data_IF_183291063516
#
_entry.id   IF_183291063516
#
_cell.length_a   1.000
_cell.length_b   1.000
_cell.length_c   1.000
_cell.angle_alpha   90.00
_cell.angle_beta   90.00
_cell.angle_gamma   90.00
#
_symmetry.space_group_name_H-M   'P 1'
#
loop_
_entity.id
_entity.type
_entity.pdbx_description
1 polymer ?
#
# COMPACT_ATOMS: atom_id res chain seq x y z
N UNK A 1 -0.40 -17.59 32.42
CA UNK A 1 -1.35 -18.11 32.08
C UNK A 1 -2.62 -17.57 31.47
N UNK A 2 -3.52 -17.32 30.86
CA UNK A 2 -4.40 -15.97 30.85
C UNK A 2 -4.49 -14.44 31.30
N UNK A 3 -4.73 -14.15 30.58
CA UNK A 3 -5.42 -12.66 30.86
C UNK A 3 -5.46 -11.99 29.38
N UNK A 4 -5.87 -13.03 28.07
CA UNK A 4 -6.55 -12.23 26.85
C UNK A 4 -8.23 -12.41 27.53
N UNK A 5 -8.64 -11.52 27.06
CA UNK A 5 -9.62 -10.85 26.99
C UNK A 5 -10.62 -9.54 27.60
N UNK A 6 -10.64 -8.23 27.01
CA UNK A 6 -11.52 -7.48 26.85
C UNK A 6 -11.64 -6.80 26.09
N UNK A 7 -12.06 -7.07 24.98
CA UNK A 7 -12.47 -6.53 23.75
C UNK A 7 -14.07 -7.14 24.16
N UNK A 8 -15.25 -6.51 24.90
CA UNK A 8 -16.72 -6.87 24.91
C UNK A 8 -16.70 -5.36 24.91
N UNK A 9 -17.61 -4.91 23.76
CA UNK A 9 -18.58 -3.73 23.69
C UNK A 9 -20.19 -3.58 24.62
N UNK A 10 -20.24 -2.65 24.72
CA UNK A 10 -21.24 -1.90 25.37
C UNK A 10 -22.14 -0.65 24.35
N UNK A 11 -22.94 -1.60 23.59
CA UNK A 11 -23.81 -0.76 23.51
C UNK A 11 -24.23 0.55 23.31
N UNK A 12 -24.59 1.00 22.36
CA UNK A 12 -25.27 2.53 22.76
C UNK A 12 -26.22 2.46 21.72
N UNK A 13 -27.84 3.11 21.73
CA UNK A 13 -28.82 2.67 21.16
C UNK A 13 -28.80 4.30 20.63
N UNK A 14 -29.05 4.29 19.33
CA UNK A 14 -30.28 4.99 18.97
C UNK A 14 -29.50 6.66 17.93
N UNK A 15 -29.27 6.00 16.69
CA UNK A 15 -29.56 6.54 15.56
C UNK A 15 -29.14 6.16 14.21
N UNK A 16 -30.08 5.78 13.38
CA UNK A 16 -29.90 5.06 11.80
C UNK A 16 -28.39 5.60 11.13
N UNK A 17 -27.99 4.36 10.94
CA UNK A 17 -26.86 4.99 10.08
C UNK A 17 -27.16 4.50 8.53
N UNK A 18 -26.54 5.04 7.32
CA UNK A 18 -26.78 4.61 6.28
C UNK A 18 -26.21 3.47 6.00
N UNK A 19 -26.73 2.41 4.95
CA UNK A 19 -25.95 0.78 4.76
C UNK A 19 -24.57 0.99 4.16
N UNK A 20 -23.38 0.33 4.83
CA UNK A 20 -22.49 0.00 4.40
C UNK A 20 -22.44 -0.76 2.84
N UNK A 21 -22.30 -0.38 2.04
CA UNK A 21 -22.21 -1.20 0.67
C UNK A 21 -20.93 -1.00 0.30
N UNK A 22 -20.07 -1.75 1.11
CA UNK A 22 -18.89 -2.38 0.85
C UNK A 22 -19.52 -3.47 -0.22
N UNK A 23 -19.11 -3.57 -1.35
CA UNK A 23 -19.60 -4.56 -1.98
C UNK A 23 -18.10 -5.24 -2.51
N UNK A 24 -18.00 -6.62 -1.70
CA UNK A 24 -17.02 -7.15 -2.35
C UNK A 24 -18.01 -8.11 -3.19
N UNK A 25 -17.32 -7.83 -4.44
CA UNK A 25 -17.15 -9.28 -5.29
C UNK A 25 -16.68 -10.46 -4.87
N UNK A 26 -17.89 -11.22 -4.56
CA UNK A 26 -17.92 -12.84 -4.38
C UNK A 26 -17.87 -13.43 -6.00
N UNK A 27 -17.01 -13.30 -6.43
CA UNK A 27 -16.42 -14.45 -7.92
C UNK A 27 -16.61 -15.68 -6.99
N UNK A 28 -17.67 -16.61 -6.31
CA UNK A 28 -17.77 -17.60 -6.82
C UNK A 28 -18.05 -18.28 -7.91
N UNK A 29 -17.16 -18.67 -8.87
CA UNK A 29 -17.10 -19.38 -10.44
C UNK A 29 -18.00 -20.86 -10.02
N UNK A 30 -19.16 -20.85 -9.71
CA UNK A 30 -20.06 -21.74 -9.79
C UNK A 30 -21.67 -22.03 -10.98
N UNK A 31 -21.79 -21.80 -11.80
CA UNK A 31 -22.66 -22.06 -12.82
C UNK A 31 -23.29 -20.60 -13.61
N UNK A 32 -23.13 -20.01 -14.77
CA UNK A 32 -23.71 -20.14 -16.16
C UNK A 32 -22.75 -18.84 -16.94
N UNK A 33 -22.33 -19.42 -17.36
CA UNK A 33 -21.33 -19.19 -19.06
C UNK A 33 -22.27 -19.24 -19.97
N UNK A 34 -23.63 -18.67 -20.07
CA UNK A 34 -24.69 -18.43 -21.00
C UNK A 34 -24.78 -17.36 -21.07
N UNK A 35 -25.53 -16.53 -22.01
CA UNK A 35 -26.49 -15.02 -22.08
C UNK A 35 -25.50 -13.85 -21.64
N UNK A 36 -24.16 -13.11 -22.11
CA UNK A 36 -23.95 -11.90 -22.36
C UNK A 36 -24.35 -12.07 -23.69
N UNK A 37 -25.20 -11.41 -24.49
CA UNK A 37 -25.65 -10.89 -25.99
C UNK A 37 -25.94 -9.30 -25.42
N UNK A 38 -24.95 -8.81 -25.92
CA UNK A 38 -24.84 -7.02 -26.11
C UNK A 38 -26.32 -6.47 -25.84
N UNK A 39 -26.53 -6.07 -24.74
CA UNK A 39 -27.25 -5.12 -24.31
C UNK A 39 -26.02 -3.54 -23.76
N UNK A 40 -26.53 -2.68 -24.95
CA UNK A 40 -25.85 -1.39 -24.84
C UNK A 40 -26.63 -0.69 -24.30
N UNK A 41 -25.97 -0.39 -22.89
CA UNK A 41 -26.92 0.08 -21.78
C UNK A 41 -26.79 1.73 -21.86
N UNK A 42 -27.08 2.78 -22.27
CA UNK A 42 -26.71 4.30 -21.88
C UNK A 42 -26.29 4.80 -20.83
N UNK A 43 -25.43 4.18 -19.79
CA UNK A 43 -25.11 4.74 -18.90
C UNK A 43 -23.27 4.66 -18.61
N UNK A 44 -22.63 6.07 -17.84
CA UNK A 44 -21.34 5.80 -17.57
C UNK A 44 -21.22 4.75 -16.97
N UNK A 45 -19.94 3.79 -17.35
CA UNK A 45 -20.06 3.01 -15.96
C UNK A 45 -19.70 4.14 -14.68
N UNK A 46 -19.98 3.00 -13.53
CA UNK A 46 -20.41 3.68 -12.57
C UNK A 46 -18.95 4.00 -11.54
N UNK A 47 -18.57 5.46 -11.99
CA UNK A 47 -16.92 5.61 -11.29
C UNK A 47 -16.35 4.60 -9.80
N UNK A 48 -15.64 3.80 -9.85
CA UNK A 48 -14.59 3.47 -8.79
C UNK A 48 -14.24 4.64 -8.05
N UNK A 49 -14.91 5.10 -7.04
CA UNK A 49 -14.16 5.83 -6.11
C UNK A 49 -13.03 5.57 -5.58
N UNK A 50 -12.28 6.64 -5.22
CA UNK A 50 -10.74 6.16 -4.24
C UNK A 50 -10.92 6.36 -2.68
N UNK A 51 -10.19 5.61 -2.67
CA UNK A 51 -9.92 5.52 -0.89
C UNK A 51 -8.41 6.54 -0.32
N UNK A 52 -8.89 6.54 1.23
CA UNK A 52 -7.30 7.37 1.69
C UNK A 52 -5.90 6.84 1.09
N UNK A 53 -5.80 5.61 0.69
CA UNK A 53 -4.52 5.23 -0.50
C UNK A 53 -4.45 6.41 -1.15
N UNK A 54 -5.31 6.77 -2.26
CA UNK A 54 -4.86 7.31 -3.16
C UNK A 54 -4.64 8.89 -2.71
N UNK A 55 -6.08 9.27 -1.78
CA UNK A 55 -6.02 10.52 -1.62
C UNK A 55 -4.57 10.71 -0.43
N UNK A 56 -3.59 10.18 0.39
CA UNK A 56 -2.64 10.23 0.46
C UNK A 56 -1.67 10.17 -0.72
N UNK A 57 -1.86 9.22 -1.04
CA UNK A 57 -0.27 9.53 -2.07
C UNK A 57 -0.47 10.78 -3.18
N UNK A 58 -1.54 11.13 -3.58
CA UNK A 58 -1.62 12.63 -4.37
C UNK A 58 -1.26 13.30 -3.54
N UNK A 59 -1.22 13.44 -1.94
CA UNK A 59 -0.82 14.30 -1.30
C UNK A 59 0.62 14.57 -0.80
N UNK A 60 1.37 13.43 -0.98
CA UNK A 60 2.51 12.97 -1.15
C UNK A 60 3.10 13.88 -2.28
N UNK A 61 2.63 13.04 -3.64
CA UNK A 61 2.98 13.80 -4.54
C UNK A 61 2.72 15.39 -4.90
N UNK A 62 2.09 16.00 -4.48
CA UNK A 62 1.56 17.50 -4.81
C UNK A 62 2.83 17.70 -3.63
N UNK A 63 3.34 17.25 -2.67
CA UNK A 63 4.39 17.75 -2.37
C UNK A 63 5.61 17.83 -3.12
N UNK A 64 5.96 16.73 -2.81
CA UNK A 64 7.17 16.70 -3.95
C UNK A 64 7.16 17.65 -5.17
N UNK A 65 5.93 17.69 -5.73
CA UNK A 65 5.99 18.81 -6.89
C UNK A 65 6.46 20.13 -6.70
N UNK A 66 5.31 20.87 -5.12
CA UNK A 66 5.39 21.81 -5.02
C UNK A 66 7.14 22.41 -4.46
N UNK A 67 7.52 21.51 -3.94
CA UNK A 67 8.68 21.65 -3.25
C UNK A 67 10.16 21.24 -3.87
N UNK A 68 10.14 20.56 -5.11
CA UNK A 68 10.68 19.90 -6.16
C UNK A 68 11.88 18.83 -5.55
N UNK A 69 11.35 18.57 -4.38
CA UNK A 69 12.08 17.90 -2.92
C UNK A 69 11.06 17.94 -2.08
N UNK A 70 11.90 16.39 -1.19
CA UNK A 70 10.89 16.12 0.31
C UNK A 70 11.44 17.47 1.19
N UNK A 71 9.80 18.08 1.75
CA UNK A 71 10.03 19.15 2.52
C UNK A 71 8.59 17.96 3.59
N UNK A 72 8.79 17.55 4.93
CA UNK A 72 8.04 16.76 5.90
C UNK A 72 7.24 18.03 6.56
N UNK A 73 7.67 18.88 6.49
CA UNK A 73 6.43 20.26 7.12
C UNK A 73 5.40 20.17 6.03
N UNK A 74 5.46 20.64 4.32
CA UNK A 74 5.25 20.88 3.59
C UNK A 74 3.98 19.59 3.68
N UNK A 75 4.60 18.50 3.36
CA UNK A 75 3.76 17.08 3.00
C UNK A 75 3.20 16.73 4.43
N UNK A 76 3.20 16.92 5.88
CA UNK A 76 2.55 16.76 6.88
C UNK A 76 1.02 17.77 7.14
N UNK A 77 1.48 18.75 6.24
CA UNK A 77 0.22 19.79 6.45
C UNK A 77 -0.52 19.48 5.44
N UNK A 78 -0.11 18.91 3.98
CA UNK A 78 -0.55 18.69 2.86
C UNK A 78 -1.85 17.03 3.39
N UNK A 79 -1.24 16.14 3.96
CA UNK A 79 -1.56 15.17 4.56
C UNK A 79 -3.09 15.58 5.55
N UNK A 80 -2.99 16.57 6.54
CA UNK A 80 -3.59 17.20 7.06
C UNK A 80 -4.86 18.00 6.91
N UNK A 81 -4.54 18.75 5.88
CA UNK A 81 -5.37 19.58 4.51
C UNK A 81 -6.69 18.58 3.68
N UNK A 82 -5.82 17.64 3.58
CA UNK A 82 -6.38 16.49 2.54
C UNK A 82 -7.46 16.04 3.52
N UNK A 83 -6.95 15.31 4.71
CA UNK A 83 -7.97 14.81 5.52
C UNK A 83 -8.91 15.90 5.70
N UNK A 84 -9.18 16.83 5.68
CA UNK A 84 -9.63 18.35 6.47
C UNK A 84 -10.93 18.53 5.18
N UNK A 85 -10.65 17.90 3.72
CA UNK A 85 -11.25 18.66 2.89
C UNK A 85 -11.93 17.00 2.69
N UNK A 86 -11.31 16.13 2.94
CA UNK A 86 -12.22 15.00 2.78
C UNK A 86 -12.24 13.69 3.41
N UNK A 87 -12.83 13.78 4.44
CA UNK A 87 -12.40 13.05 5.58
C UNK A 87 -13.00 11.73 5.54
N UNK A 88 -14.13 11.22 4.45
CA UNK A 88 -15.00 9.92 4.67
C UNK A 88 -14.49 9.29 3.43
N UNK A 89 -13.09 9.43 3.18
CA UNK A 89 -12.42 8.31 2.67
C UNK A 89 -11.76 6.94 2.68
N UNK A 90 -11.91 6.59 4.07
CA UNK A 90 -11.66 5.46 4.92
C UNK A 90 -10.47 5.34 5.73
N UNK A 91 -9.98 6.78 5.97
CA UNK A 91 -9.18 6.64 7.23
C UNK A 91 -9.08 5.72 8.34
N UNK A 92 -7.80 5.26 8.31
CA UNK A 92 -7.86 4.43 9.97
C UNK A 92 -8.62 5.22 11.03
N UNK A 93 -9.06 4.51 12.31
CA UNK A 93 -9.46 5.25 13.07
C UNK A 93 -8.53 6.48 13.94
N UNK A 94 -6.97 5.44 14.24
CA UNK A 94 -5.57 5.94 14.61
C UNK A 94 -4.98 7.44 14.32
N UNK A 95 -4.72 6.78 12.74
CA UNK A 95 -4.22 8.60 12.04
C UNK A 95 -4.95 9.58 11.96
N UNK A 96 -6.40 9.58 12.35
CA UNK A 96 -7.41 10.82 12.35
C UNK A 96 -7.14 11.73 13.59
N UNK A 97 -6.08 11.55 14.33
CA UNK A 97 -5.84 12.16 15.97
C UNK A 97 -4.49 12.67 15.14
N UNK A 98 -3.53 12.16 14.56
CA UNK A 98 -2.48 12.62 13.56
C UNK A 98 -2.82 13.88 12.92
N UNK A 99 -3.80 13.49 11.67
CA UNK A 99 -4.24 14.90 11.28
C UNK A 99 -4.86 16.04 11.96
N UNK A 100 -5.17 15.38 13.19
CA UNK A 100 -6.02 16.58 13.93
C UNK A 100 -4.68 17.70 14.73
N UNK A 101 -4.18 17.25 15.17
CA UNK A 101 -2.66 17.36 15.74
C UNK A 101 -1.78 18.04 14.63
N UNK A 102 -1.86 17.78 13.45
CA UNK A 102 -0.94 18.32 12.58
C UNK A 102 -1.63 20.04 12.14
N UNK A 103 -3.14 19.82 12.27
CA UNK A 103 -3.87 21.21 11.46
C UNK A 103 -3.87 21.98 13.33
N UNK A 104 -3.01 21.76 14.17
CA UNK A 104 -2.98 22.71 15.18
C UNK A 104 -2.06 23.26 15.26
N UNK A 105 -2.31 24.75 15.17
CA UNK A 105 -1.53 25.45 15.07
C UNK A 105 -0.02 25.16 16.72
N UNK A 106 -0.36 24.73 17.71
CA UNK A 106 0.64 24.01 18.17
C UNK A 106 1.66 23.31 18.11
N UNK A 107 1.46 22.31 17.01
CA UNK A 107 2.25 21.51 16.04
C UNK A 107 3.38 22.49 15.86
N UNK A 108 4.61 21.98 16.46
CA UNK A 108 5.55 22.75 16.07
C UNK A 108 6.98 21.28 15.78
N UNK A 109 6.50 20.01 16.16
CA UNK A 109 7.25 19.19 15.51
C UNK A 109 6.43 18.25 14.75
N UNK A 110 6.77 18.49 13.43
CA UNK A 110 5.21 17.35 12.65
C UNK A 110 5.69 15.98 12.90
N UNK A 111 6.65 15.18 13.31
CA UNK A 111 6.77 14.05 13.81
C UNK A 111 5.80 13.63 14.61
N UNK A 112 5.97 14.78 16.34
CA UNK A 112 5.23 14.38 17.52
C UNK A 112 4.28 13.85 17.14
N UNK A 113 2.86 14.06 16.58
CA UNK A 113 1.56 13.48 16.37
C UNK A 113 1.79 12.05 16.40
N UNK A 114 2.47 11.84 15.42
CA UNK A 114 2.83 9.97 14.91
C UNK A 114 3.19 9.17 15.81
N UNK A 115 4.76 10.13 16.63
CA UNK A 115 5.29 9.21 18.18
C UNK A 115 4.07 9.00 19.29
N UNK A 116 3.06 10.01 18.97
CA UNK A 116 2.41 9.99 20.62
C UNK A 116 1.29 8.90 20.50
N UNK A 117 1.25 8.54 19.03
CA UNK A 117 -0.27 7.19 18.98
C UNK A 117 0.61 6.20 19.65
N UNK A 118 -0.59 5.38 19.94
CA UNK A 118 -0.44 3.95 20.89
C UNK A 118 0.19 3.52 21.80
N UNK A 119 0.31 4.67 22.81
CA UNK A 119 1.42 5.38 24.07
C UNK A 119 2.05 5.41 24.34
N UNK A 120 2.55 6.09 23.01
CA UNK A 120 4.02 6.19 22.22
C UNK A 120 4.50 5.29 21.72
N UNK A 121 4.28 4.19 21.26
CA UNK A 121 4.46 2.83 20.24
C UNK A 121 4.96 3.20 18.91
N UNK A 122 3.75 3.98 18.56
CA UNK A 122 3.47 4.44 16.90
C UNK A 122 2.92 3.56 15.96
N UNK A 123 2.05 3.83 15.25
CA UNK A 123 1.54 3.09 14.56
C UNK A 123 2.32 2.03 13.68
N UNK A 124 1.67 0.73 13.73
CA UNK A 124 2.80 -0.62 12.90
C UNK A 124 1.31 -0.83 11.42
N UNK A 125 0.44 0.04 11.03
CA UNK A 125 -0.42 0.22 9.99
C UNK A 125 0.32 0.21 8.63
N UNK A 126 -0.32 -0.37 7.41
CA UNK A 126 0.72 -0.28 6.08
C UNK A 126 -0.18 1.51 5.46
N UNK A 127 -0.84 2.30 6.32
CA UNK A 127 -1.38 3.45 5.53
C UNK A 127 0.29 4.29 5.03
N UNK A 128 1.06 4.37 6.20
CA UNK A 128 2.78 4.43 5.78
C UNK A 128 2.75 3.77 4.38
N UNK A 129 2.98 2.83 3.98
CA UNK A 129 3.35 2.43 2.46
C UNK A 129 2.62 2.41 1.55
N UNK A 130 1.37 2.31 2.08
CA UNK A 130 0.14 2.37 0.58
C UNK A 130 0.20 3.83 -0.31
N UNK A 131 0.93 4.68 0.31
CA UNK A 131 1.31 6.31 -0.04
C UNK A 131 2.17 6.78 -0.95
N UNK A 132 3.46 5.30 -0.52
CA UNK A 132 4.81 5.67 -0.43
C UNK A 132 5.74 5.49 -2.26
N UNK A 133 4.88 5.27 -3.50
CA UNK A 133 5.58 4.86 -4.59
C UNK A 133 5.88 6.35 -5.30
N UNK A 134 5.04 7.20 -4.95
CA UNK A 134 5.61 8.91 -5.36
C UNK A 134 7.48 9.09 -4.78
N UNK A 135 7.89 8.53 -3.95
CA UNK A 135 9.12 8.54 -3.74
C UNK A 135 10.03 7.74 -4.86
N UNK A 136 9.95 6.34 -4.95
CA UNK A 136 11.07 6.07 -5.70
C UNK A 136 10.86 6.75 -7.27
N UNK A 137 9.61 7.09 -7.58
CA UNK A 137 9.78 7.75 -8.64
C UNK A 137 10.35 9.30 -8.98
N UNK A 138 10.42 10.24 -7.82
CA UNK A 138 11.42 11.19 -7.75
C UNK A 138 12.96 11.26 -7.37
N UNK A 139 13.07 10.01 -6.56
CA UNK A 139 14.54 9.29 -6.03
C UNK A 139 15.00 8.22 -6.74
N UNK A 140 16.12 8.70 -7.71
CA UNK A 140 17.10 7.54 -8.40
C UNK A 140 17.61 6.22 -7.68
N UNK A 141 18.74 7.72 -6.42
CA UNK A 141 19.38 6.87 -5.62
C UNK A 141 18.54 6.15 -4.61
N UNK A 142 18.92 4.83 -4.19
CA UNK A 142 18.75 3.50 -3.56
C UNK A 142 18.70 4.48 -1.77
N UNK A 143 19.18 5.11 -1.51
CA UNK A 143 19.46 5.69 -0.02
C UNK A 143 18.89 7.01 0.72
N UNK A 144 18.36 7.47 -1.11
CA UNK A 144 17.41 8.57 -0.63
C UNK A 144 15.86 8.09 -0.44
N UNK A 145 15.84 7.28 -1.60
CA UNK A 145 14.56 6.46 -1.63
C UNK A 145 14.45 5.91 -0.13
N UNK A 146 15.25 5.48 0.65
CA UNK A 146 15.23 4.52 2.00
C UNK A 146 15.00 5.80 3.21
N UNK A 147 15.37 6.74 2.75
CA UNK A 147 15.57 7.66 4.07
C UNK A 147 14.15 8.71 3.52
N UNK A 148 13.52 8.88 2.45
CA UNK A 148 12.30 9.47 2.04
C UNK A 148 11.18 8.60 2.42
N UNK A 149 11.63 7.58 2.16
CA UNK A 149 10.32 6.58 2.19
C UNK A 149 9.84 6.58 3.49
N UNK A 150 10.99 6.78 4.73
CA UNK A 150 11.16 6.38 6.29
C UNK A 150 10.18 8.18 6.68
N UNK A 151 10.79 8.94 6.06
CA UNK A 151 10.30 10.18 6.96
C UNK A 151 9.30 10.35 6.11
N UNK A 152 8.26 9.99 5.25
CA UNK A 152 7.31 10.21 4.70
C UNK A 152 6.77 9.50 5.22
N UNK A 153 6.34 7.95 5.79
CA UNK A 153 6.00 7.01 6.44
C UNK A 153 5.41 7.73 8.27
N UNK A 154 6.90 7.92 8.50
CA UNK A 154 7.02 8.42 10.41
C UNK A 154 6.04 10.10 10.65
N UNK A 155 5.66 10.48 9.27
CA UNK A 155 4.50 11.26 9.83
C UNK A 155 3.28 10.94 9.84
N UNK A 156 2.94 9.52 10.14
CA UNK A 156 2.04 8.94 10.56
C UNK A 156 1.84 7.58 11.21
N UNK A 157 3.19 6.76 10.91
CA UNK A 157 3.68 6.11 11.01
C UNK A 157 5.02 5.84 11.86
N UNK A 158 4.78 5.97 12.92
CA UNK A 158 6.39 6.38 13.91
C UNK A 158 6.79 4.37 14.46
N UNK A 159 6.14 3.65 14.19
CA UNK A 159 6.31 2.47 14.29
C UNK A 159 7.52 2.02 13.45
N UNK A 160 8.65 1.53 13.73
CA UNK A 160 9.67 0.67 12.80
C UNK A 160 8.95 0.14 11.90
N UNK A 161 7.82 -1.07 12.53
CA UNK A 161 7.27 -1.92 11.76
C UNK A 161 6.30 -1.33 10.84
N UNK A 162 5.78 0.13 11.32
CA UNK A 162 4.90 1.06 10.26
C UNK A 162 6.13 1.82 8.89
N UNK A 163 7.11 2.24 9.77
CA UNK A 163 8.28 2.85 8.45
C UNK A 163 9.06 2.03 7.52
N UNK A 164 9.46 0.67 8.17
CA UNK A 164 10.18 -0.03 7.69
C UNK A 164 9.31 -0.91 6.50
N UNK A 165 7.73 -1.22 6.80
CA UNK A 165 6.79 -1.12 5.49
C UNK A 165 6.88 -0.71 4.92
N UNK A 166 6.67 1.07 4.77
CA UNK A 166 6.89 1.92 3.68
C UNK A 166 8.08 1.71 2.95
N UNK A 167 9.33 1.54 3.67
CA UNK A 167 10.83 1.63 3.00
C UNK A 167 11.22 0.59 1.93
N UNK A 168 9.92 -1.08 2.71
CA UNK A 168 10.19 -2.02 2.05
C UNK A 168 9.40 -2.09 1.09
N UNK A 169 7.83 -1.49 0.25
CA UNK A 169 7.60 -0.78 -0.71
C UNK A 169 8.11 0.37 -1.47
N UNK A 170 8.75 1.35 -0.98
CA UNK A 170 9.51 1.95 -1.63
C UNK A 170 10.43 1.34 -3.03
N UNK A 171 11.30 0.47 -2.19
CA UNK A 171 12.17 -0.35 -2.16
C UNK A 171 11.76 -1.34 -3.55
N UNK A 172 10.78 -1.96 -3.85
CA UNK A 172 10.00 -3.18 -4.77
C UNK A 172 9.88 -2.32 -5.79
N UNK A 173 9.53 -1.17 -5.49
CA UNK A 173 8.71 -0.28 -6.78
C UNK A 173 10.52 0.62 -7.58
N UNK A 174 10.95 0.68 -7.07
CA UNK A 174 12.28 1.65 -6.93
C UNK A 174 13.08 0.13 -7.68
N UNK A 175 12.90 -1.17 -7.81
CA UNK A 175 13.37 -2.55 -8.45
C UNK A 175 12.76 -2.24 -9.57
N UNK A 176 11.45 -2.48 -9.56
CA UNK A 176 10.70 -2.38 -10.79
C UNK A 176 11.04 -1.56 -12.12
N UNK A 177 10.99 -0.29 -11.41
CA UNK A 177 11.35 0.61 -12.11
C UNK A 177 12.78 0.31 -13.01
N UNK A 178 13.63 -0.05 -12.42
CA UNK A 178 15.18 -0.29 -12.96
C UNK A 178 14.80 -2.28 -14.10
N UNK A 179 13.54 -2.01 -14.11
CA UNK A 179 13.56 -3.93 -14.61
C UNK A 179 13.72 -4.77 -14.60
N UNK A 180 14.27 -5.45 -13.44
CA UNK A 180 14.17 -6.56 -12.37
C UNK A 180 13.36 -7.40 -12.69
N UNK A 181 13.95 -8.51 -13.49
CA UNK A 181 12.99 -9.49 -14.64
C UNK A 181 13.07 -11.34 -13.43
N UNK A 182 14.05 -11.26 -13.18
CA UNK A 182 14.22 -12.28 -12.21
C UNK A 182 13.87 -11.94 -10.63
N UNK A 183 12.82 -12.98 -10.24
CA UNK A 183 12.08 -12.89 -8.77
C UNK A 183 12.95 -13.18 -7.87
N UNK A 184 13.66 -13.93 -8.19
CA UNK A 184 14.87 -14.26 -6.84
C UNK A 184 16.00 -13.78 -6.74
N UNK A 185 16.65 -12.52 -7.75
CA UNK A 185 17.42 -11.73 -7.74
C UNK A 185 16.49 -10.07 -7.04
N UNK A 186 15.55 -9.89 -7.34
CA UNK A 186 14.34 -9.00 -6.96
C UNK A 186 14.65 -9.29 -5.61
N UNK A 187 13.96 -10.81 -4.94
CA UNK A 187 14.10 -10.72 -3.73
C UNK A 187 15.10 -10.48 -2.68
N UNK A 188 16.46 -11.38 -3.54
CA UNK A 188 18.07 -11.08 -2.60
C UNK A 188 17.77 -9.37 -1.98
N UNK A 189 17.68 -8.24 -3.43
CA UNK A 189 17.87 -7.01 -3.24
C UNK A 189 17.09 -6.62 -2.09
N UNK A 190 15.72 -7.11 -1.94
CA UNK A 190 15.30 -6.72 -0.87
C UNK A 190 15.56 -7.15 -0.07
N UNK A 191 15.99 -8.17 0.37
CA UNK A 191 16.05 -8.79 2.00
C UNK A 191 17.39 -8.49 2.27
N UNK A 192 18.42 -8.26 1.52
CA UNK A 192 19.56 -7.69 1.65
C UNK A 192 19.26 -5.97 2.26
N UNK A 193 18.43 -5.54 2.19
CA UNK A 193 18.47 -4.10 2.27
C UNK A 193 17.30 -4.63 3.98
N UNK A 194 16.43 -4.90 3.69
CA UNK A 194 15.55 -5.20 5.25
C UNK A 194 16.35 -5.61 6.31
N UNK A 195 17.51 -6.72 5.55
CA UNK A 195 18.37 -7.79 7.00
C UNK A 195 19.15 -6.48 7.28
N UNK A 196 19.50 -5.07 7.22
CA UNK A 196 20.33 -4.35 7.02
C UNK A 196 19.54 -3.45 8.70
N UNK A 197 18.41 -3.10 7.55
CA UNK A 197 17.19 -1.87 8.20
C UNK A 197 16.45 -2.85 9.76
N UNK A 198 16.27 -4.08 9.98
CA UNK A 198 15.82 -4.69 10.67
C UNK A 198 17.03 -5.10 11.52
N UNK A 199 17.97 -5.00 11.45
CA UNK A 199 19.33 -4.95 12.73
C UNK A 199 19.29 -4.02 13.26
N UNK A 200 18.62 -3.13 12.88
CA UNK A 200 18.64 -1.85 14.12
C UNK A 200 17.80 -2.28 15.63
N UNK A 201 18.18 -1.33 16.69
CA UNK A 201 18.10 -1.64 17.78
C UNK A 201 17.02 -0.98 18.43
N UNK A 202 16.61 0.13 17.50
CA UNK A 202 15.06 0.51 17.78
C UNK A 202 14.09 -0.54 16.87
N UNK A 203 14.47 -1.29 15.80
CA UNK A 203 13.39 -2.39 14.80
C UNK A 203 13.16 -3.30 15.94
N UNK A 204 13.88 -3.94 16.78
CA UNK A 204 14.27 -5.00 17.03
C UNK A 204 13.19 -4.70 18.47
N UNK A 205 13.67 -3.48 19.28
CA UNK A 205 12.59 -3.18 20.27
C UNK A 205 11.01 -3.17 19.82
N UNK A 206 10.51 -2.22 18.72
CA UNK A 206 9.14 -2.47 18.34
C UNK A 206 8.80 -3.66 18.07
N UNK A 207 9.87 -4.60 17.53
CA UNK A 207 8.84 -6.16 17.24
C UNK A 207 8.91 -6.98 18.47
N UNK A 208 10.09 -6.49 19.14
CA UNK A 208 9.95 -7.30 20.23
C UNK A 208 8.76 -7.12 21.23
N UNK A 209 7.98 -5.83 21.48
CA UNK A 209 6.88 -5.04 22.06
C UNK A 209 5.77 -5.57 21.94
N UNK A 210 5.93 -6.07 20.30
CA UNK A 210 3.88 -6.98 19.83
C UNK A 210 4.49 -8.33 19.77
N UNK A 211 5.23 -8.69 20.50
CA UNK A 211 5.82 -9.93 20.44
C UNK A 211 5.84 -10.71 19.06
N UNK A 212 6.62 -10.31 18.60
CA UNK A 212 6.89 -10.73 16.94
C UNK A 212 8.22 -11.14 16.52
N UNK A 213 8.19 -12.20 16.36
CA UNK A 213 9.83 -12.44 15.26
C UNK A 213 10.53 -10.94 15.25
N UNK A 214 12.28 -10.70 15.19
CA UNK A 214 12.75 -9.61 15.48
C UNK A 214 12.74 -8.48 14.59
N UNK A 215 12.46 -10.01 12.97
CA UNK A 215 12.84 -9.09 11.46
C UNK A 215 11.60 -9.80 10.97
N UNK A 216 11.00 -9.43 11.15
CA UNK A 216 8.94 -9.44 10.85
C UNK A 216 8.60 -9.11 9.32
N UNK A 217 9.70 -8.99 8.70
CA UNK A 217 10.02 -8.12 6.98
C UNK A 217 11.04 -9.35 6.28
N UNK A 218 11.93 -9.12 7.01
CA UNK A 218 13.34 -10.49 6.32
C UNK A 218 12.65 -11.76 6.73
N UNK A 219 11.74 -12.28 7.12
CA UNK A 219 11.32 -13.45 7.95
C UNK A 219 10.45 -13.71 6.49
N UNK A 220 9.51 -12.97 6.20
CA UNK A 220 8.16 -12.92 5.15
C UNK A 220 8.96 -13.24 3.94
N UNK A 221 9.89 -12.10 3.32
CA UNK A 221 10.67 -12.04 2.22
C UNK A 221 11.18 -13.55 1.96
N UNK A 222 11.54 -13.91 3.31
CA UNK A 222 12.41 -15.64 2.77
C UNK A 222 10.75 -16.35 2.52
N UNK A 223 9.98 -16.73 3.17
CA UNK A 223 8.78 -17.29 3.02
C UNK A 223 7.95 -17.20 1.62
N UNK A 224 7.96 -15.50 0.82
CA UNK A 224 7.78 -15.29 -0.38
C UNK A 224 8.85 -15.98 -1.38
N UNK A 225 9.87 -16.61 -1.21
CA UNK A 225 10.67 -17.03 -1.70
C UNK A 225 10.13 -18.39 -1.66
N UNK A 226 10.07 -19.02 -0.61
CA UNK A 226 9.46 -19.98 -0.33
C UNK A 226 8.15 -20.50 -1.31
N UNK A 227 7.50 -19.77 -1.18
CA UNK A 227 6.23 -20.02 -1.86
C UNK A 227 5.86 -19.46 -3.18
N UNK A 228 7.01 -19.22 -3.88
CA UNK A 228 7.42 -18.98 -5.24
C UNK A 228 7.80 -20.16 -5.93
N UNK A 229 8.41 -20.65 -4.66
CA UNK A 229 9.40 -22.13 -5.55
C UNK A 229 8.10 -23.58 -5.94
N UNK A 230 7.06 -23.26 -4.96
CA UNK A 230 5.92 -24.20 -4.89
C UNK A 230 5.59 -24.26 -6.03
N UNK A 231 5.05 -25.81 -6.65
CA UNK A 231 4.22 -25.96 -8.38
C UNK A 231 2.87 -25.41 -7.70
N UNK A 232 2.24 -25.50 -6.63
CA UNK A 232 1.06 -24.87 -6.63
C UNK A 232 0.93 -24.41 -5.09
N UNK A 233 0.38 -23.30 -4.83
CA UNK A 233 -0.15 -23.00 -3.60
C UNK A 233 -1.05 -22.14 -3.52
N UNK A 234 -2.27 -22.17 -2.66
CA UNK A 234 -3.11 -22.36 -2.11
C UNK A 234 -3.44 -20.37 -1.76
N UNK A 235 -4.64 -19.50 -1.96
CA UNK A 235 -4.96 -18.36 -0.99
C UNK A 235 -4.89 -18.62 -0.13
N UNK A 236 -5.07 -19.19 0.70
CA UNK A 236 -5.38 -19.41 2.26
C UNK A 236 -3.68 -20.04 3.02
N UNK A 237 -2.94 -20.55 2.45
CA UNK A 237 -2.00 -20.76 2.41
C UNK A 237 -0.66 -19.23 2.21
N UNK A 238 -0.90 -18.61 1.58
CA UNK A 238 -0.40 -16.94 1.23
C UNK A 238 -0.90 -16.14 2.24
N UNK A 239 -2.03 -16.28 3.04
CA UNK A 239 -2.95 -15.54 3.93
C UNK A 239 -2.39 -15.93 5.33
N UNK A 240 -2.13 -17.29 5.15
CA UNK A 240 -1.64 -17.62 6.65
C UNK A 240 -0.32 -17.28 7.03
N UNK A 241 0.33 -17.41 5.49
CA UNK A 241 2.13 -17.21 5.85
C UNK A 241 2.95 -15.95 5.59
N UNK A 242 2.07 -15.14 5.24
CA UNK A 242 2.16 -13.43 4.76
C UNK A 242 1.39 -12.41 5.54
N UNK A 243 -0.01 -12.79 5.61
CA UNK A 243 -0.85 -12.29 6.01
C UNK A 243 -2.08 -11.57 4.95
N UNK A 244 -3.01 -11.23 5.11
CA UNK A 244 -3.38 -9.81 4.62
C UNK A 244 -4.22 -8.68 5.27
N UNK A 245 -3.61 -8.63 6.23
CA UNK A 245 -4.18 -7.20 7.23
C UNK A 245 -3.78 -6.04 6.98
N UNK A 246 -4.55 -4.84 7.79
CA UNK A 246 -3.78 -4.04 7.67
C UNK A 246 -2.50 -3.43 8.59
N UNK A 247 -1.90 -4.50 8.81
CA UNK A 247 -0.52 -4.00 9.72
C UNK A 247 0.60 -4.19 8.44
N UNK A 248 1.44 -3.45 8.59
CA UNK A 248 2.52 -3.17 7.25
C UNK A 248 3.01 -4.62 6.67
N UNK A 249 3.81 -4.94 7.79
CA UNK A 249 4.33 -6.30 8.13
C UNK A 249 3.22 -7.48 7.78
N UNK A 250 1.82 -7.85 7.46
CA UNK A 250 0.74 -8.53 7.01
C UNK A 250 0.39 -7.72 5.34
N UNK A 251 0.64 -6.92 5.17
CA UNK A 251 0.21 -6.55 3.60
C UNK A 251 1.42 -6.49 2.69
N UNK A 252 2.94 -5.76 2.98
CA UNK A 252 3.48 -5.37 2.16
C UNK A 252 4.51 -6.57 1.64
N UNK A 253 4.66 -7.59 2.13
CA UNK A 253 5.12 -9.16 1.04
C UNK A 253 3.99 -9.39 0.80
N UNK A 254 3.09 -9.71 1.26
CA UNK A 254 1.68 -10.43 0.05
C UNK A 254 1.78 -9.50 -1.20
N UNK A 255 1.90 -8.26 -1.20
CA UNK A 255 1.81 -7.29 -2.12
C UNK A 255 2.81 -7.44 -3.17
N UNK A 256 4.05 -7.49 -2.74
CA UNK A 256 5.67 -8.09 -3.16
C UNK A 256 5.02 -9.46 -4.20
N UNK A 257 4.61 -10.62 -2.65
CA UNK A 257 4.13 -11.89 -3.48
C UNK A 257 3.15 -12.02 -5.04
N UNK A 258 2.03 -11.01 -4.90
CA UNK A 258 1.56 -11.21 -5.48
C UNK A 258 2.24 -10.24 -6.69
N UNK A 259 2.57 -9.46 -6.87
CA UNK A 259 3.43 -8.67 -8.28
C UNK A 259 4.49 -10.19 -8.93
N UNK A 260 5.06 -10.66 -8.31
CA UNK A 260 6.43 -11.64 -8.37
C UNK A 260 5.51 -12.93 -9.20
N UNK A 261 4.55 -13.47 -8.35
CA UNK A 261 3.93 -14.78 -8.78
C UNK A 261 2.70 -14.74 -9.66
N UNK A 262 2.73 -13.17 -10.14
CA UNK A 262 2.16 -13.18 -11.24
C UNK A 262 2.87 -12.64 -12.82
N UNK A 263 4.17 -12.79 -12.27
CA UNK A 263 5.04 -12.44 -13.75
C UNK A 263 4.40 -13.91 -14.90
N UNK A 264 4.20 -14.74 -13.96
CA UNK A 264 3.90 -16.17 -14.79
C UNK A 264 2.00 -16.25 -14.99
N UNK A 265 1.82 -17.16 -15.76
CA UNK A 265 0.15 -17.33 -16.32
C UNK A 265 -0.21 -17.37 -14.41
N UNK A 266 -1.58 -17.60 -14.98
CA UNK A 266 -2.30 -18.27 -13.31
C UNK A 266 -3.32 -18.84 -14.19
N UNK A 267 -3.16 -19.83 -13.73
CA UNK A 267 -4.58 -21.39 -14.47
C UNK A 267 -5.95 -20.50 -13.97
N UNK A 268 -6.17 -20.12 -12.78
CA UNK A 268 -7.44 -19.63 -12.46
C UNK A 268 -8.03 -18.26 -13.15
N UNK A 269 -6.84 -17.57 -13.89
CA UNK A 269 -7.17 -16.62 -14.30
C UNK A 269 -7.13 -16.26 -15.89
N UNK A 270 -8.15 -15.82 -16.35
CA UNK A 270 -8.02 -15.92 -18.04
C UNK A 270 -6.80 -15.31 -18.42
N UNK A 271 -6.03 -16.35 -19.58
CA UNK A 271 -5.06 -15.81 -20.45
C UNK A 271 -5.14 -14.47 -21.27
N UNK A 272 -6.49 -13.62 -21.67
CA UNK A 272 -6.78 -12.98 -22.09
C UNK A 272 -6.26 -11.31 -20.47
N UNK A 273 -6.13 -11.72 -20.11
CA UNK A 273 -5.67 -10.54 -19.03
C UNK A 273 -4.07 -10.65 -18.97
N UNK A 274 -3.63 -9.36 -18.89
CA UNK A 274 -1.84 -9.14 -19.27
C UNK A 274 -1.36 -9.40 -17.65
N UNK A 275 -0.57 -9.31 -17.22
CA UNK A 275 0.16 -9.25 -16.60
C UNK A 275 0.03 -8.07 -15.31
N UNK A 276 0.06 -7.29 -15.56
CA UNK A 276 -0.79 -6.02 -14.70
C UNK A 276 -2.28 -6.45 -13.81
N UNK A 277 -3.03 -6.81 -14.98
CA UNK A 277 -4.59 -7.18 -14.89
C UNK A 277 -4.69 -8.04 -13.42
N UNK A 278 -3.79 -9.09 -14.10
CA UNK A 278 -3.41 -10.81 -13.28
C UNK A 278 -2.88 -9.86 -11.70
N UNK A 279 -2.23 -9.06 -11.46
CA UNK A 279 -1.45 -9.01 -10.35
C UNK A 279 -2.71 -8.03 -9.50
N UNK A 280 -3.24 -7.54 -10.14
CA UNK A 280 -4.51 -6.68 -9.38
C UNK A 280 -5.43 -8.08 -8.64
N UNK A 281 -6.18 -8.91 -9.84
CA UNK A 281 -7.25 -9.88 -9.94
C UNK A 281 -6.26 -11.00 -8.60
N UNK A 282 -5.66 -10.99 -9.05
CA UNK A 282 -4.89 -12.15 -7.90
C UNK A 282 -5.10 -11.13 -6.44
N UNK A 283 -4.31 -9.73 -6.04
CA UNK A 283 -4.33 -9.59 -5.23
C UNK A 283 -5.52 -9.10 -4.39
N UNK A 284 -6.75 -9.09 -5.02
CA UNK A 284 -7.93 -8.59 -4.39
C UNK A 284 -8.56 -10.38 -4.00
N UNK A 285 -7.80 -10.93 -4.96
CA UNK A 285 -8.51 -12.74 -4.45
C UNK A 285 -8.47 -12.78 -3.48
N UNK A 286 -7.28 -12.39 -2.69
CA UNK A 286 -6.74 -13.04 -1.29
C UNK A 286 -7.55 -12.42 -0.21
N UNK A 287 -8.23 -11.55 -0.66
CA UNK A 287 -9.54 -11.00 0.28
C UNK A 287 -8.19 -10.01 2.03
N UNK A 288 -9.25 -9.33 2.83
CA UNK A 288 -8.59 -8.85 3.99
C UNK A 288 -8.80 -7.61 3.30
N UNK A 289 -7.29 -6.42 3.42
CA UNK A 289 -7.40 -5.34 3.55
C UNK A 289 -7.11 -5.35 2.05
N UNK A 290 -7.88 -5.27 1.08
CA UNK A 290 -7.55 -5.77 -0.66
C UNK A 290 -7.69 -4.44 -1.37
N UNK A 291 -8.01 -2.99 -0.61
CA UNK A 291 -7.50 -2.02 -1.49
C UNK A 291 -5.71 -1.42 -1.37
N UNK A 292 -5.61 -1.46 -0.05
CA UNK A 292 -4.19 -1.25 -0.17
C UNK A 292 -3.17 -2.37 -0.24
N UNK A 293 -3.15 -3.77 -0.56
CA UNK A 293 -2.84 -4.66 -0.80
C UNK A 293 -2.83 -4.77 -2.61
N UNK A 294 -3.33 -4.41 -3.24
CA UNK A 294 -3.93 -3.77 -4.34
C UNK A 294 -3.28 -2.61 -4.84
N UNK A 295 -3.14 -1.68 -4.02
CA UNK A 295 -3.05 -0.45 -4.69
C UNK A 295 -1.41 -0.48 -4.28
N UNK A 296 -0.37 -1.36 -3.28
CA UNK A 296 0.95 -1.42 -3.37
C UNK A 296 1.10 -2.48 -4.87
N UNK A 297 0.87 -3.54 -4.83
CA UNK A 297 1.07 -4.58 -5.94
C UNK A 297 0.76 -3.64 -7.10
N UNK A 298 -0.02 -3.19 -6.99
CA UNK A 298 -0.35 -2.49 -8.38
C UNK A 298 0.81 -1.38 -8.62
N UNK A 299 1.43 -0.82 -8.01
CA UNK A 299 2.30 0.19 -7.92
C UNK A 299 3.80 -0.55 -8.58
N UNK A 300 3.96 -1.42 -7.57
CA UNK A 300 4.95 -2.38 -8.62
C UNK A 300 4.83 -2.71 -9.85
N UNK A 301 3.92 -3.41 -9.72
CA UNK A 301 3.06 -3.81 -11.44
C UNK A 301 3.59 -2.53 -12.22
N UNK A 302 2.93 -1.80 -12.12
CA UNK A 302 2.84 -0.36 -12.91
C UNK A 302 4.54 -0.10 -13.08
N UNK A 303 4.98 0.04 -12.15
CA UNK A 303 6.57 0.80 -12.83
C UNK A 303 7.10 -0.40 -13.60
N UNK A 304 7.07 -1.80 -13.16
CA UNK A 304 7.93 -2.74 -13.93
C UNK A 304 7.04 -2.80 -15.56
N UNK A 305 5.74 -2.56 -15.56
CA UNK A 305 4.92 -3.30 -17.17
C UNK A 305 4.77 -1.79 -17.69
N UNK A 306 4.84 -0.73 -17.33
CA UNK A 306 4.35 0.62 -18.00
C UNK A 306 2.99 0.91 -18.34
N UNK A 307 2.90 2.22 -18.71
CA UNK A 307 1.34 2.17 -19.12
C UNK A 307 0.69 1.30 -20.41
N UNK A 308 1.62 0.40 -21.19
CA UNK A 308 1.11 -0.31 -22.26
C UNK A 308 0.42 -1.68 -21.15
N UNK A 309 0.34 -1.83 -20.25
CA UNK A 309 -0.10 -2.41 -19.44
C UNK A 309 -1.58 -2.10 -18.50
N UNK A 310 -1.90 -0.87 -18.39
CA UNK A 310 -2.76 0.06 -17.63
C UNK A 310 -4.07 0.20 -18.84
N UNK A 311 -5.15 -0.77 -18.86
CA UNK A 311 -6.41 -1.17 -19.90
C UNK A 311 -6.75 0.12 -19.80
N UNK A 312 -7.39 1.04 -20.72
CA UNK A 312 -7.56 2.00 -20.62
C UNK A 312 -9.06 2.28 -20.33
N UNK A 313 -9.80 0.83 -20.50
CA UNK A 313 -11.56 0.62 -19.71
C UNK A 313 -11.23 0.68 -18.41
N UNK A 314 -10.08 0.34 -17.88
CA UNK A 314 -9.84 -0.09 -16.32
C UNK A 314 -9.65 1.71 -15.34
N UNK A 315 -8.63 1.99 -16.43
CA UNK A 315 -8.13 3.43 -16.09
C UNK A 315 -9.40 4.25 -15.58
N UNK A 316 -10.27 4.10 -17.21
CA UNK A 316 -11.03 5.42 -17.02
C UNK A 316 -12.05 4.85 -16.19
N UNK A 317 -12.34 3.89 -15.71
CA UNK A 317 -13.39 3.66 -14.35
C UNK A 317 -12.91 3.80 -13.12
N UNK A 318 -11.72 4.72 -13.16
CA UNK A 318 -11.36 5.17 -11.67
C UNK A 318 -11.51 6.55 -11.40
N UNK A 319 -11.80 6.92 -10.22
CA UNK A 319 -12.26 8.76 -10.00
C UNK A 319 -11.12 9.07 -10.28
N UNK A 320 -10.58 10.43 -10.62
CA UNK A 320 -9.49 11.29 -10.99
C UNK A 320 -8.57 10.48 -11.86
N UNK A 321 -8.58 9.52 -12.61
CA UNK A 321 -7.46 9.35 -13.39
C UNK A 321 -6.79 10.17 -14.33
N UNK A 322 -7.72 11.01 -14.75
CA UNK A 322 -6.84 12.11 -15.55
C UNK A 322 -5.91 13.07 -14.71
N UNK A 323 -5.95 13.37 -13.08
CA UNK A 323 -5.39 14.18 -12.15
C UNK A 323 -4.16 13.50 -11.96
N UNK A 324 -4.60 11.85 -11.91
CA UNK A 324 -3.27 10.76 -11.54
C UNK A 324 -2.22 10.73 -12.44
N UNK A 325 -2.82 10.88 -13.91
CA UNK A 325 -2.27 10.81 -14.70
C UNK A 325 -1.31 11.98 -15.31
N UNK A 326 -1.83 13.32 -14.90
CA UNK A 326 -1.01 15.04 -14.81
C UNK A 326 -0.19 14.71 -13.92
N UNK A 327 -0.59 14.05 -12.64
CA UNK A 327 0.75 14.26 -11.47
C UNK A 327 1.73 13.10 -12.04
N UNK A 328 1.71 12.20 -12.37
CA UNK A 328 2.41 11.85 -13.25
C UNK A 328 3.87 12.15 -13.90
N UNK A 329 2.70 12.57 -14.75
CA UNK A 329 4.02 13.47 -15.46
C UNK A 329 4.43 14.52 -15.70
N UNK A 330 3.82 15.06 -14.26
CA UNK A 330 4.57 15.94 -13.98
C UNK A 330 5.68 15.96 -12.77
N UNK A 331 5.72 14.53 -11.95
CA UNK A 331 6.77 14.05 -11.27
C UNK A 331 7.92 13.77 -12.31
N UNK A 332 7.57 12.93 -13.19
CA UNK A 332 8.81 12.65 -14.45
C UNK A 332 9.39 13.84 -14.92
N UNK A 333 8.59 14.92 -15.36
CA UNK A 333 8.92 16.22 -15.99
C UNK A 333 10.17 16.94 -14.61
N UNK A 334 9.98 17.05 -13.59
CA UNK A 334 10.56 17.73 -12.39
C UNK A 334 11.49 16.73 -11.84
N UNK A 335 11.74 15.36 -11.99
CA UNK A 335 13.00 14.44 -10.98
C UNK A 335 13.26 13.94 -12.28
N UNK A 336 12.64 13.25 -13.17
CA UNK A 336 13.41 12.67 -14.45
C UNK A 336 14.40 13.58 -15.27
N UNK A 337 13.93 14.28 -15.37
CA UNK A 337 14.67 15.23 -17.11
C UNK A 337 15.77 15.33 -16.87
N UNK A 338 16.76 15.34 -15.79
CA UNK A 338 18.05 15.55 -15.32
C UNK A 338 19.22 14.43 -15.66
N UNK A 339 18.35 13.19 -15.96
CA UNK A 339 19.19 12.11 -15.85
C UNK A 339 19.56 11.77 -17.31
#
# INVERSE_FOLDING_TARGET
MDAVLSQRERGDKGRARPPRNGVAFDLSLDGSLESMAVEETANPPKALYYTDDTAMARALVQSLLAKEAFDEVDMAHRFAQEYKKDPDRGYGAGVITVFKKLLSPKCHDVYEPARAQFNGKGSYGNGGAMRVAGIPLAYSNVQDVQKFARLSAQLTHASSLGYNGAILQALAVHLALQGESSSEHFLEQLLGHMEELEGDAQAVLDARELGMEERPYSCRLKKVGELLDQDSVTREEVVSELGNGIAAFESVPTAIYCFLRCMEPDPEIPSAFNSLQRTLIYSVSLGGDTDTIATMAGAIAGAYYGMDQVPESWQQSCEGYEETDVLAQNLHRVFQKNL
#
